data_IF_332173189630
#
_entry.id   IF_332173189630
#
_cell.length_a   1.000
_cell.length_b   1.000
_cell.length_c   1.000
_cell.angle_alpha   90.00
_cell.angle_beta   90.00
_cell.angle_gamma   90.00
#
_symmetry.space_group_name_H-M   'P 1'
#
loop_
_entity.id
_entity.type
_entity.pdbx_description
1 polymer ?
#
# COMPACT_ATOMS: atom_id res chain seq x y z
N UNK A 1 -33.60 -0.87 -11.32
CA UNK A 1 -33.93 -2.53 -10.82
C UNK A 1 -35.49 -2.77 -11.10
N UNK A 2 -35.31 -3.56 -12.25
CA UNK A 2 -36.77 -4.00 -12.43
C UNK A 2 -37.81 -4.70 -11.44
N UNK A 3 -38.83 -4.49 -11.09
CA UNK A 3 -39.78 -5.46 -10.38
C UNK A 3 -41.07 -5.86 -10.72
N UNK A 4 -41.28 -7.10 -10.73
CA UNK A 4 -42.84 -7.89 -11.25
C UNK A 4 -43.58 -7.36 -10.53
N UNK A 5 -44.94 -7.17 -10.97
CA UNK A 5 -46.09 -6.84 -10.25
C UNK A 5 -47.18 -7.55 -10.47
N UNK A 6 -47.38 -8.39 -9.36
CA UNK A 6 -48.30 -9.23 -9.94
C UNK A 6 -49.74 -8.83 -8.75
N UNK A 7 -51.28 -8.95 -9.15
CA UNK A 7 -52.45 -8.84 -9.01
C UNK A 7 -53.00 -9.52 -8.23
N UNK A 8 -54.06 -9.12 -7.08
CA UNK A 8 -54.67 -10.11 -6.62
C UNK A 8 -55.81 -10.60 -7.38
N UNK A 9 -55.68 -11.91 -7.58
CA UNK A 9 -56.69 -13.23 -8.71
C UNK A 9 -55.85 -13.16 -9.72
N UNK A 10 -54.62 -13.15 -10.21
CA UNK A 10 -53.84 -12.89 -11.26
C UNK A 10 -53.30 -14.47 -11.23
N UNK A 11 -52.49 -15.22 -12.38
CA UNK A 11 -52.15 -16.19 -11.90
C UNK A 11 -50.65 -15.82 -12.31
N UNK A 12 -49.42 -15.80 -11.65
CA UNK A 12 -48.57 -15.58 -11.55
C UNK A 12 -48.07 -16.25 -13.05
N UNK A 13 -46.73 -15.75 -13.92
CA UNK A 13 -46.44 -16.54 -15.43
C UNK A 13 -44.98 -16.80 -14.58
N UNK A 14 -44.64 -18.34 -15.31
CA UNK A 14 -43.46 -18.69 -14.94
C UNK A 14 -42.23 -17.41 -15.25
N UNK A 15 -42.19 -16.59 -16.49
CA UNK A 15 -41.82 -15.81 -16.94
C UNK A 15 -41.39 -14.40 -15.42
N UNK A 16 -42.63 -14.07 -14.88
CA UNK A 16 -42.28 -13.17 -13.11
C UNK A 16 -41.81 -13.87 -12.91
N UNK A 17 -40.91 -15.46 -12.54
CA UNK A 17 -40.73 -15.96 -11.24
C UNK A 17 -39.11 -15.85 -11.78
N UNK A 18 -39.06 -16.27 -13.12
CA UNK A 18 -37.57 -15.96 -14.17
C UNK A 18 -36.84 -14.85 -13.82
N UNK A 19 -37.51 -13.57 -14.30
CA UNK A 19 -37.60 -12.19 -14.33
C UNK A 19 -37.02 -12.08 -12.95
N UNK A 20 -37.48 -11.92 -11.77
CA UNK A 20 -36.90 -11.26 -10.69
C UNK A 20 -35.58 -12.28 -10.31
N UNK A 21 -35.14 -13.56 -10.42
CA UNK A 21 -33.58 -13.78 -10.63
C UNK A 21 -32.89 -12.88 -11.29
N UNK A 22 -33.21 -12.72 -12.84
CA UNK A 22 -32.33 -12.25 -13.62
C UNK A 22 -32.30 -11.00 -13.39
N UNK A 23 -33.18 -10.22 -12.66
CA UNK A 23 -33.21 -8.36 -12.26
C UNK A 23 -32.24 -8.38 -11.23
N UNK A 24 -32.79 -9.30 -9.67
CA UNK A 24 -31.33 -9.68 -9.01
C UNK A 24 -29.96 -9.94 -9.29
N UNK A 25 -29.44 -10.39 -10.31
CA UNK A 25 -28.33 -10.50 -10.64
C UNK A 25 -28.12 -9.29 -11.69
N UNK A 26 -29.08 -8.92 -12.49
CA UNK A 26 -28.27 -7.24 -13.27
C UNK A 26 -28.14 -6.52 -12.15
N UNK A 27 -28.47 -6.34 -11.33
CA UNK A 27 -28.91 -5.18 -10.09
C UNK A 27 -27.42 -5.40 -9.07
N UNK A 28 -26.85 -6.58 -8.97
CA UNK A 28 -25.91 -6.56 -8.22
C UNK A 28 -24.94 -6.87 -8.88
N UNK A 29 -24.79 -6.91 -10.15
CA UNK A 29 -23.51 -7.12 -11.38
C UNK A 29 -22.96 -5.86 -11.44
N UNK A 30 -24.29 -4.69 -11.65
CA UNK A 30 -24.05 -3.33 -11.65
C UNK A 30 -23.25 -2.43 -10.36
N UNK A 31 -23.93 -3.40 -9.58
CA UNK A 31 -22.90 -2.63 -8.01
C UNK A 31 -21.40 -3.13 -7.61
N UNK A 32 -21.85 -4.58 -8.34
CA UNK A 32 -20.24 -4.96 -8.61
C UNK A 32 -19.12 -3.99 -9.31
N UNK A 33 -19.71 -4.07 -10.60
CA UNK A 33 -18.73 -3.21 -11.69
C UNK A 33 -18.71 -1.68 -11.02
N UNK A 34 -19.70 -1.11 -10.37
CA UNK A 34 -19.34 0.56 -9.81
C UNK A 34 -18.41 0.29 -8.26
N UNK A 35 -18.12 -0.99 -7.71
CA UNK A 35 -17.09 -1.20 -6.70
C UNK A 35 -16.17 -1.29 -7.64
N UNK A 36 -15.61 -2.59 -8.18
CA UNK A 36 -14.61 -3.43 -8.79
C UNK A 36 -14.09 -2.95 -10.43
N UNK A 37 -14.52 -2.11 -11.06
CA UNK A 37 -14.97 -1.99 -12.41
C UNK A 37 -15.51 -3.51 -13.40
N UNK A 38 -14.90 -3.13 -14.47
CA UNK A 38 -15.74 -3.97 -15.32
C UNK A 38 -13.91 -5.10 -15.69
N UNK A 39 -12.90 -4.78 -15.09
CA UNK A 39 -11.82 -5.83 -15.38
C UNK A 39 -11.99 -7.26 -14.17
N UNK A 40 -11.67 -7.93 -15.14
CA UNK A 40 -11.16 -9.73 -13.90
C UNK A 40 -11.28 -9.46 -12.61
N UNK A 41 -11.31 -9.75 -11.82
CA UNK A 41 -11.07 -9.27 -10.46
C UNK A 41 -11.24 -10.92 -9.24
N UNK A 42 -10.32 -11.37 -8.58
CA UNK A 42 -9.97 -12.62 -8.22
C UNK A 42 -9.92 -12.23 -6.45
N UNK A 43 -11.03 -12.70 -5.76
CA UNK A 43 -10.92 -12.89 -4.50
C UNK A 43 -10.96 -14.24 -3.84
N UNK A 44 -10.16 -14.83 -2.66
CA UNK A 44 -9.95 -15.59 -2.04
C UNK A 44 -9.03 -16.41 -3.12
N UNK A 45 -9.52 -17.55 -3.53
CA UNK A 45 -8.79 -18.92 -4.18
C UNK A 45 -6.94 -18.79 -4.01
N UNK A 46 -7.02 -19.01 -2.43
CA UNK A 46 -5.69 -19.30 -2.27
C UNK A 46 -4.47 -20.59 -2.41
N UNK A 47 -4.09 -20.92 -2.92
CA UNK A 47 -3.05 -21.93 -3.58
C UNK A 47 -2.06 -22.96 -2.11
N UNK A 48 -2.22 -23.62 -2.00
CA UNK A 48 -1.64 -24.07 -0.86
C UNK A 48 -0.74 -25.16 -1.03
N UNK A 49 -0.06 -26.31 -0.38
CA UNK A 49 0.45 -27.41 -0.67
C UNK A 49 -0.40 -28.17 0.52
N UNK A 50 -0.21 -29.55 -0.44
CA UNK A 50 -1.30 -30.62 0.17
C UNK A 50 -1.19 -31.23 1.61
N UNK A 51 -1.88 -31.27 2.62
CA UNK A 51 -1.24 -31.94 3.73
C UNK A 51 -2.38 -32.78 3.87
N UNK A 52 -1.48 -34.27 4.32
CA UNK A 52 0.15 -34.23 4.10
C UNK A 52 0.49 -34.27 3.15
N UNK A 53 2.06 -34.07 3.06
CA UNK A 53 2.55 -33.44 1.95
C UNK A 53 2.64 -34.61 0.98
N UNK A 54 2.15 -33.60 -0.46
CA UNK A 54 2.32 -34.46 -1.78
C UNK A 54 2.61 -34.26 -2.99
N UNK A 55 2.46 -34.58 -4.02
CA UNK A 55 2.77 -34.35 -5.41
C UNK A 55 1.31 -33.37 -6.10
N UNK A 56 0.74 -32.81 -4.71
CA UNK A 56 -0.81 -31.78 -4.82
C UNK A 56 -0.55 -30.45 -5.08
N UNK A 57 -1.59 -29.64 -5.16
CA UNK A 57 -1.60 -28.55 -4.36
C UNK A 57 -3.44 -27.91 -4.08
N UNK A 58 -3.95 -27.42 -3.63
CA UNK A 58 -5.25 -27.10 -3.16
C UNK A 58 -5.54 -25.95 -3.50
N UNK A 59 -6.61 -25.29 -4.49
CA UNK A 59 -7.04 -23.88 -4.06
C UNK A 59 -8.56 -24.14 -3.78
N UNK A 60 -8.07 -23.23 -2.70
CA UNK A 60 -9.21 -22.96 -1.69
C UNK A 60 -10.68 -21.82 -2.23
N UNK A 61 -11.76 -22.14 -0.97
CA UNK A 61 -12.81 -21.47 -1.57
C UNK A 61 -12.49 -19.78 -1.72
N UNK A 62 -13.55 -19.24 -3.19
CA UNK A 62 -13.21 -17.85 -3.30
C UNK A 62 -13.91 -17.64 -4.49
N UNK A 63 -14.35 -16.45 -5.17
CA UNK A 63 -14.95 -15.87 -6.17
C UNK A 63 -13.95 -15.12 -7.45
N UNK A 64 -14.61 -15.44 -8.77
CA UNK A 64 -14.06 -14.57 -9.48
C UNK A 64 -14.69 -13.57 -9.77
N UNK A 65 -15.16 -12.96 -10.42
CA UNK A 65 -15.83 -11.44 -11.26
C UNK A 65 -15.23 -11.32 -12.71
N UNK A 66 -16.10 -11.34 -13.88
CA UNK A 66 -16.20 -10.88 -14.99
C UNK A 66 -17.34 -10.26 -15.28
N UNK A 67 -17.06 -9.50 -16.98
CA UNK A 67 -17.39 -8.66 -17.80
C UNK A 67 -18.36 -10.01 -18.85
N UNK A 68 -19.54 -10.22 -18.34
CA UNK A 68 -20.41 -10.94 -19.28
C UNK A 68 -21.97 -10.63 -20.04
N UNK A 69 -22.35 -11.31 -20.88
CA UNK A 69 -23.65 -10.83 -21.03
C UNK A 69 -24.53 -11.60 -20.21
N UNK A 70 -25.73 -10.90 -20.23
CA UNK A 70 -26.82 -11.52 -19.21
C UNK A 70 -27.23 -12.58 -19.39
N UNK A 71 -27.33 -13.01 -20.34
CA UNK A 71 -27.85 -14.60 -20.53
C UNK A 71 -27.93 -15.06 -22.31
N UNK A 72 -26.23 -15.80 -22.42
CA UNK A 72 -25.70 -16.43 -23.53
C UNK A 72 -27.17 -17.21 -24.41
N UNK A 73 -27.59 -17.97 -23.41
CA UNK A 73 -28.74 -18.76 -23.91
C UNK A 73 -29.96 -18.26 -23.30
N UNK A 74 -31.12 -18.98 -23.72
CA UNK A 74 -32.65 -19.19 -23.08
C UNK A 74 -32.56 -19.11 -21.62
N UNK A 75 -33.14 -18.48 -20.51
CA UNK A 75 -33.26 -19.09 -19.22
C UNK A 75 -34.42 -19.59 -18.70
N UNK A 76 -34.88 -20.75 -18.53
CA UNK A 76 -36.39 -21.29 -18.59
C UNK A 76 -36.98 -20.76 -20.28
N UNK A 77 -37.65 -20.15 -19.98
CA UNK A 77 -38.61 -19.49 -20.57
C UNK A 77 -38.31 -18.06 -21.42
N UNK A 78 -37.85 -17.63 -20.60
CA UNK A 78 -36.94 -15.85 -20.54
C UNK A 78 -36.42 -16.23 -22.19
N UNK A 79 -35.77 -15.48 -23.13
CA UNK A 79 -35.27 -15.47 -24.03
C UNK A 79 -33.87 -15.09 -23.81
N UNK A 80 -33.11 -15.67 -24.28
CA UNK A 80 -31.48 -14.86 -24.17
C UNK A 80 -31.29 -13.48 -24.13
N UNK A 81 -30.25 -12.83 -23.29
CA UNK A 81 -30.02 -11.66 -23.21
C UNK A 81 -28.45 -11.20 -23.69
N UNK A 82 -27.82 -11.00 -24.52
CA UNK A 82 -26.81 -11.47 -24.39
C UNK A 82 -26.30 -9.74 -25.58
N UNK A 83 -27.12 -8.92 -25.66
CA UNK A 83 -26.48 -8.00 -25.86
C UNK A 83 -25.96 -6.80 -25.13
N UNK A 84 -26.15 -6.64 -23.92
CA UNK A 84 -26.12 -5.89 -22.74
C UNK A 84 -24.65 -6.91 -21.40
N UNK A 85 -23.69 -6.74 -21.64
CA UNK A 85 -22.88 -7.27 -20.57
C UNK A 85 -23.23 -6.35 -19.00
N UNK A 86 -22.65 -7.37 -18.15
CA UNK A 86 -22.36 -6.91 -17.11
C UNK A 86 -21.54 -7.62 -16.37
N UNK A 87 -21.23 -7.48 -14.96
CA UNK A 87 -19.95 -8.04 -14.46
C UNK A 87 -21.19 -9.02 -13.37
N UNK A 88 -21.16 -10.52 -13.88
CA UNK A 88 -20.86 -11.60 -13.02
C UNK A 88 -20.10 -12.35 -12.01
N UNK A 89 -20.57 -12.70 -11.31
CA UNK A 89 -19.59 -13.41 -9.85
C UNK A 89 -19.99 -15.11 -10.55
N UNK A 90 -18.43 -16.10 -10.15
CA UNK A 90 -18.38 -16.98 -10.03
C UNK A 90 -18.02 -17.56 -8.36
N UNK A 91 -19.04 -18.73 -7.87
CA UNK A 91 -18.19 -18.74 -6.79
C UNK A 91 -18.04 -19.98 -6.38
N UNK A 92 -16.70 -20.68 -5.70
CA UNK A 92 -16.89 -21.91 -5.19
C UNK A 92 -16.66 -21.93 -3.99
N UNK A 93 -17.37 -22.76 -3.22
CA UNK A 93 -17.42 -22.80 -1.82
C UNK A 93 -16.37 -24.32 -1.03
N UNK A 94 -16.24 -24.71 -1.95
CA UNK A 94 -15.56 -26.24 -2.05
C UNK A 94 -14.11 -25.99 -2.66
N UNK A 95 -12.82 -26.46 -1.93
CA UNK A 95 -11.90 -26.31 -2.17
C UNK A 95 -11.41 -27.32 -3.92
N UNK A 96 -10.61 -27.13 -4.54
CA UNK A 96 -10.24 -27.50 -5.75
C UNK A 96 -8.88 -28.08 -5.89
N UNK A 97 -8.45 -29.35 -5.84
CA UNK A 97 -7.15 -29.76 -5.94
C UNK A 97 -6.83 -30.28 -7.31
N UNK A 98 -5.54 -30.42 -7.52
CA UNK A 98 -4.44 -30.46 -8.52
C UNK A 98 -3.28 -31.78 -8.05
N UNK A 99 -3.14 -32.34 -8.84
CA UNK A 99 -2.04 -33.23 -8.89
C UNK A 99 -1.03 -33.02 -10.02
N UNK A 100 0.13 -32.90 -9.66
CA UNK A 100 1.15 -32.24 -10.56
C UNK A 100 2.12 -33.66 -10.65
N UNK A 101 2.82 -33.49 -11.49
CA UNK A 101 4.14 -34.88 -12.01
C UNK A 101 5.34 -34.58 -12.14
N UNK A 102 6.24 -34.53 -11.67
CA UNK A 102 7.62 -34.69 -11.93
C UNK A 102 7.78 -34.64 -12.79
N UNK A 103 8.97 -34.01 -13.62
CA UNK A 103 9.56 -34.10 -15.14
C UNK A 103 10.68 -35.36 -14.79
N UNK A 104 10.85 -36.40 -15.74
CA UNK A 104 11.05 -37.62 -16.00
C UNK A 104 13.11 -37.84 -16.03
N UNK A 105 13.50 -36.42 -16.71
CA UNK A 105 15.01 -36.13 -16.80
C UNK A 105 15.67 -35.53 -15.89
N UNK A 106 16.76 -35.78 -15.18
CA UNK A 106 17.44 -35.56 -14.19
C UNK A 106 18.34 -33.68 -14.84
N UNK A 107 17.83 -33.11 -13.76
CA UNK A 107 17.94 -31.65 -13.83
C UNK A 107 17.06 -30.90 -14.48
N UNK A 108 15.88 -31.21 -14.55
CA UNK A 108 14.83 -30.72 -15.72
C UNK A 108 13.74 -30.39 -14.85
N UNK A 109 12.86 -29.05 -15.06
CA UNK A 109 12.11 -28.59 -14.29
C UNK A 109 10.67 -28.49 -14.98
N UNK A 110 9.47 -28.72 -14.84
CA UNK A 110 8.03 -27.62 -15.22
C UNK A 110 7.61 -26.93 -14.40
N UNK A 111 7.12 -26.07 -15.41
CA UNK A 111 5.96 -24.83 -14.62
C UNK A 111 4.58 -25.27 -15.11
N UNK A 112 3.69 -25.56 -14.04
CA UNK A 112 2.32 -25.34 -14.21
C UNK A 112 1.67 -24.39 -13.95
N UNK A 113 0.80 -23.84 -14.45
CA UNK A 113 0.36 -22.58 -14.70
C UNK A 113 -1.48 -23.30 -14.30
N UNK A 114 -1.71 -22.82 -12.95
CA UNK A 114 -2.98 -22.84 -12.38
C UNK A 114 -3.89 -21.49 -12.80
N UNK A 115 -5.00 -21.62 -13.51
CA UNK A 115 -5.67 -20.43 -14.57
C UNK A 115 -7.42 -20.40 -13.75
N UNK A 116 -7.94 -19.50 -13.92
CA UNK A 116 -9.55 -19.16 -13.55
C UNK A 116 -10.24 -18.69 -14.77
N UNK A 117 -11.47 -19.07 -14.70
CA UNK A 117 -12.49 -18.56 -15.51
C UNK A 117 -13.79 -18.29 -14.88
N UNK A 118 -14.93 -17.16 -15.27
CA UNK A 118 -16.10 -17.61 -14.79
C UNK A 118 -16.77 -18.24 -15.66
N UNK A 119 -17.32 -19.69 -15.26
CA UNK A 119 -18.30 -20.29 -15.83
C UNK A 119 -19.54 -20.58 -15.55
N UNK A 120 -20.44 -19.93 -16.78
CA UNK A 120 -22.00 -20.58 -16.37
C UNK A 120 -22.06 -21.70 -17.09
N UNK A 121 -23.19 -22.12 -16.28
CA UNK A 121 -23.50 -23.71 -16.93
C UNK A 121 -25.07 -24.08 -16.29
N UNK A 122 -25.84 -24.86 -17.24
CA UNK A 122 -27.00 -25.47 -16.72
C UNK A 122 -27.23 -26.50 -16.26
N UNK A 123 -27.61 -26.76 -15.25
CA UNK A 123 -27.26 -28.31 -14.55
C UNK A 123 -28.54 -28.78 -13.65
N UNK A 124 -28.70 -29.60 -12.84
CA UNK A 124 -29.51 -30.15 -11.85
C UNK A 124 -30.42 -30.94 -12.87
N UNK A 125 -30.29 -31.80 -13.79
CA UNK A 125 -31.60 -32.46 -14.63
C UNK A 125 -32.19 -33.18 -13.93
N UNK A 126 -33.78 -32.90 -14.38
CA UNK A 126 -35.07 -33.40 -13.40
C UNK A 126 -36.01 -33.56 -14.35
N UNK A 127 -36.68 -34.68 -14.59
CA UNK A 127 -37.90 -34.90 -15.37
C UNK A 127 -38.84 -34.32 -14.17
N UNK A 128 -39.51 -33.07 -14.72
CA UNK A 128 -40.95 -32.38 -14.32
C UNK A 128 -41.94 -32.69 -14.28
N UNK A 129 -42.80 -32.31 -13.74
CA UNK A 129 -44.39 -32.65 -13.82
C UNK A 129 -44.72 -31.75 -14.63
N UNK A 130 -45.66 -32.03 -15.43
CA UNK A 130 -46.52 -31.15 -16.40
C UNK A 130 -47.70 -31.09 -16.03
N UNK A 131 -48.48 -29.94 -16.27
CA UNK A 131 -50.06 -29.97 -15.87
C UNK A 131 -50.56 -30.90 -17.05
N UNK A 132 -51.51 -32.14 -16.51
CA UNK A 132 -52.37 -33.22 -17.72
C UNK A 132 -53.58 -32.09 -17.42
N UNK A 133 -54.48 -31.82 -18.51
CA UNK A 133 -55.54 -30.82 -18.20
C UNK A 133 -57.21 -32.44 -18.45
N UNK A 134 -56.16 -32.95 -19.38
CA UNK A 134 -57.62 -34.53 -18.68
C UNK A 134 -57.21 -35.29 -17.53
N UNK A 135 -56.41 -34.98 -17.29
CA UNK A 135 -56.54 -36.23 -15.66
C UNK A 135 -55.53 -35.49 -14.71
N UNK A 136 -56.30 -34.29 -13.96
CA UNK A 136 -55.52 -33.65 -13.14
C UNK A 136 -54.26 -34.63 -12.29
N UNK A 137 -54.66 -35.46 -11.63
CA UNK A 137 -54.63 -36.89 -10.54
C UNK A 137 -53.03 -37.38 -11.56
N UNK A 138 -53.03 -37.32 -12.72
CA UNK A 138 -51.72 -37.97 -13.53
C UNK A 138 -50.96 -36.93 -13.92
N UNK A 139 -49.58 -36.20 -13.79
CA UNK A 139 -49.06 -35.37 -14.49
C UNK A 139 -48.26 -35.80 -15.25
N UNK A 140 -48.24 -35.14 -16.40
CA UNK A 140 -47.45 -35.80 -18.01
C UNK A 140 -45.91 -35.98 -17.20
N UNK A 141 -45.27 -36.62 -17.32
CA UNK A 141 -43.82 -36.98 -16.91
C UNK A 141 -42.61 -36.28 -18.08
N UNK A 142 -42.51 -34.86 -18.21
CA UNK A 142 -41.41 -34.08 -18.36
C UNK A 142 -42.10 -33.37 -20.25
N UNK A 143 -41.57 -32.52 -20.83
CA UNK A 143 -42.38 -32.28 -21.75
C UNK A 143 -42.71 -32.95 -22.82
N UNK A 144 -44.21 -32.94 -23.48
CA UNK A 144 -44.97 -33.53 -24.32
C UNK A 144 -45.09 -35.18 -23.61
N UNK A 145 -45.14 -35.15 -22.42
CA UNK A 145 -44.98 -36.67 -21.61
C UNK A 145 -43.74 -37.60 -21.92
N UNK A 146 -42.92 -36.88 -22.37
CA UNK A 146 -41.63 -37.75 -23.07
C UNK A 146 -40.55 -38.05 -22.27
N UNK A 147 -40.84 -38.02 -20.80
CA UNK A 147 -39.21 -38.62 -20.00
C UNK A 147 -38.35 -38.06 -19.80
N UNK A 148 -38.43 -36.58 -20.85
CA UNK A 148 -37.21 -35.58 -20.64
C UNK A 148 -37.08 -35.15 -19.75
N UNK A 149 -35.71 -35.13 -19.45
CA UNK A 149 -35.29 -33.96 -18.32
C UNK A 149 -34.71 -32.95 -18.33
N UNK A 150 -34.69 -31.99 -18.02
CA UNK A 150 -34.87 -30.55 -17.75
C UNK A 150 -33.75 -29.80 -16.99
N UNK A 151 -32.78 -29.16 -17.24
CA UNK A 151 -31.88 -28.24 -16.15
C UNK A 151 -32.79 -27.25 -15.26
N UNK A 152 -32.93 -27.78 -14.37
CA UNK A 152 -33.74 -27.01 -13.21
C UNK A 152 -32.64 -25.82 -12.71
N UNK A 153 -31.67 -25.31 -12.43
CA UNK A 153 -30.54 -24.40 -12.20
C UNK A 153 -29.50 -24.07 -13.24
N UNK A 154 -29.55 -22.66 -13.27
CA UNK A 154 -28.13 -22.15 -14.11
C UNK A 154 -27.18 -21.88 -12.39
N UNK A 155 -25.78 -22.32 -12.69
CA UNK A 155 -25.19 -21.99 -11.58
C UNK A 155 -23.70 -21.09 -12.19
N UNK A 156 -22.98 -20.39 -11.74
CA UNK A 156 -22.33 -19.73 -11.79
C UNK A 156 -20.96 -20.05 -10.93
N UNK A 157 -19.78 -20.33 -11.56
CA UNK A 157 -18.62 -21.03 -10.61
C UNK A 157 -17.63 -20.63 -11.21
N UNK A 158 -16.47 -20.86 -10.47
CA UNK A 158 -14.73 -20.22 -10.73
C UNK A 158 -14.71 -21.41 -11.29
N UNK A 159 -14.20 -22.04 -12.67
CA UNK A 159 -13.45 -22.90 -13.25
C UNK A 159 -11.92 -22.80 -12.96
N UNK A 160 -11.57 -24.16 -12.63
CA UNK A 160 -10.45 -23.73 -12.54
C UNK A 160 -9.76 -24.95 -13.68
N UNK A 161 -8.31 -24.72 -14.05
CA UNK A 161 -7.85 -25.60 -14.73
C UNK A 161 -6.27 -25.33 -14.44
N UNK A 162 -5.55 -26.87 -14.13
CA UNK A 162 -3.83 -26.59 -14.67
C UNK A 162 -3.66 -27.01 -16.11
N UNK A 163 -2.56 -26.37 -16.11
CA UNK A 163 -1.78 -26.52 -17.45
C UNK A 163 -0.21 -26.81 -17.31
N UNK A 164 0.30 -28.03 -17.97
CA UNK A 164 2.03 -28.04 -17.51
C UNK A 164 2.26 -27.52 -18.93
N UNK A 165 3.68 -27.03 -18.44
CA UNK A 165 4.23 -26.25 -19.22
C UNK A 165 5.66 -27.45 -20.24
N UNK A 166 6.58 -27.21 -20.75
CA UNK A 166 7.06 -28.34 -21.17
C UNK A 166 8.38 -28.58 -19.85
N UNK A 167 8.85 -29.63 -19.84
CA UNK A 167 10.22 -29.53 -19.42
C UNK A 167 11.23 -29.32 -19.72
N UNK A 168 12.28 -28.55 -18.98
CA UNK A 168 13.38 -27.55 -19.26
C UNK A 168 14.16 -27.84 -18.52
N UNK A 169 15.85 -27.36 -18.51
CA UNK A 169 16.29 -27.32 -17.70
C UNK A 169 16.16 -26.56 -16.05
N UNK A 170 16.51 -26.69 -15.32
CA UNK A 170 16.31 -26.28 -14.09
C UNK A 170 16.69 -24.49 -14.32
N UNK A 171 15.84 -23.33 -13.90
CA UNK A 171 15.84 -22.08 -13.73
C UNK A 171 15.45 -21.79 -16.00
N UNK A 172 15.51 -22.54 -16.44
CA UNK A 172 15.39 -21.81 -18.27
C UNK A 172 13.48 -22.58 -18.33
N UNK A 173 12.81 -23.52 -17.41
CA UNK A 173 11.45 -23.67 -17.68
C UNK A 173 10.29 -22.63 -18.06
N UNK A 174 9.92 -22.66 -18.65
CA UNK A 174 8.81 -21.47 -19.25
C UNK A 174 7.17 -22.07 -18.84
N UNK A 175 6.62 -20.92 -18.32
CA UNK A 175 5.22 -21.22 -17.82
C UNK A 175 3.94 -20.73 -19.29
N UNK A 176 3.51 -22.30 -19.29
CA UNK A 176 2.23 -21.91 -20.26
C UNK A 176 1.34 -20.53 -20.42
N UNK A 177 1.21 -20.51 -21.37
CA UNK A 177 0.30 -19.23 -21.94
C UNK A 177 -0.93 -19.42 -21.48
N UNK A 178 -1.66 -17.87 -20.58
CA UNK A 178 -3.26 -18.58 -20.21
C UNK A 178 -4.00 -18.71 -21.43
N UNK A 179 -4.85 -19.13 -21.56
CA UNK A 179 -5.90 -19.27 -22.49
C UNK A 179 -6.82 -18.51 -22.55
N UNK A 180 -7.45 -18.01 -23.52
CA UNK A 180 -8.20 -16.61 -24.42
C UNK A 180 -9.53 -17.02 -23.05
N UNK A 181 -9.68 -15.58 -22.37
CA UNK A 181 -11.11 -15.63 -21.18
C UNK A 181 -10.74 -15.92 -19.99
N UNK A 182 -9.14 -16.51 -19.19
CA UNK A 182 -8.69 -17.09 -18.29
C UNK A 182 -8.23 -15.93 -18.33
N UNK A 183 -7.60 -16.43 -16.74
CA UNK A 183 -6.75 -15.76 -15.64
C UNK A 183 -5.60 -16.57 -15.10
N UNK A 184 -4.08 -16.20 -15.64
CA UNK A 184 -3.39 -16.64 -14.32
C UNK A 184 -3.67 -16.36 -12.69
N UNK A 185 -3.40 -17.33 -12.07
CA UNK A 185 -3.40 -17.23 -10.35
C UNK A 185 -2.12 -17.72 -10.18
N UNK A 186 -1.65 -19.05 -10.43
CA UNK A 186 -0.38 -19.31 -9.75
C UNK A 186 0.52 -20.37 -10.71
N UNK A 187 1.65 -20.25 -10.32
CA UNK A 187 2.61 -20.78 -11.02
C UNK A 187 3.27 -21.80 -10.21
N UNK A 188 3.21 -23.52 -10.27
CA UNK A 188 3.77 -23.78 -9.45
C UNK A 188 5.38 -24.53 -10.59
N UNK A 189 6.29 -24.73 -9.97
CA UNK A 189 7.40 -25.40 -9.95
C UNK A 189 7.41 -26.91 -9.70
N UNK A 190 7.78 -27.52 -10.51
CA UNK A 190 8.39 -29.17 -10.36
C UNK A 190 9.65 -29.39 -10.70
N UNK A 191 10.27 -29.71 -9.85
CA UNK A 191 11.47 -30.25 -10.22
C UNK A 191 11.97 -31.74 -10.48
N UNK A 192 12.69 -32.52 -11.08
CA UNK A 192 12.99 -33.83 -11.32
C UNK A 192 13.53 -34.73 -10.13
N UNK A 193 12.62 -35.49 -10.07
CA UNK A 193 12.54 -36.52 -8.09
C UNK A 193 12.12 -35.72 -6.96
N UNK A 194 11.04 -34.93 -7.68
CA UNK A 194 10.29 -34.42 -6.55
C UNK A 194 9.17 -35.08 -6.18
N UNK A 195 8.90 -35.41 -4.57
CA UNK A 195 7.74 -36.40 -4.31
C UNK A 195 6.69 -35.28 -3.69
N UNK A 196 6.94 -34.35 -3.42
CA UNK A 196 5.85 -33.11 -2.96
C UNK A 196 6.19 -32.02 -2.90
N UNK A 197 5.08 -30.89 -3.14
CA UNK A 197 4.98 -29.59 -3.35
C UNK A 197 5.55 -29.15 -2.40
N UNK A 198 6.69 -28.40 -2.36
CA UNK A 198 6.87 -27.69 -1.43
C UNK A 198 5.98 -25.61 -1.31
N UNK A 199 5.55 -25.40 -0.37
CA UNK A 199 4.98 -23.81 -0.25
C UNK A 199 5.75 -23.24 -1.50
N UNK A 200 7.18 -22.65 -1.45
CA UNK A 200 8.41 -21.96 -1.57
C UNK A 200 8.09 -22.01 -3.66
N UNK A 201 7.78 -23.11 -3.86
CA UNK A 201 7.47 -24.08 -4.96
C UNK A 201 5.97 -22.90 -6.14
N UNK A 202 5.41 -23.00 -5.16
CA UNK A 202 4.22 -21.84 -5.37
C UNK A 202 3.88 -20.54 -5.25
N UNK A 203 4.25 -19.70 -6.50
CA UNK A 203 4.19 -18.28 -6.86
C UNK A 203 2.67 -17.50 -7.13
N UNK A 204 2.71 -16.70 -6.77
CA UNK A 204 1.67 -15.84 -8.09
C UNK A 204 1.89 -15.49 -8.78
N UNK A 205 1.05 -15.50 -10.07
CA UNK A 205 1.39 -15.07 -11.31
C UNK A 205 1.42 -13.76 -11.39
N UNK A 206 2.32 -13.05 -12.28
CA UNK A 206 2.63 -11.59 -12.26
C UNK A 206 1.72 -11.21 -12.33
N UNK A 207 0.68 -11.24 -13.52
CA UNK A 207 -0.82 -11.12 -13.63
C UNK A 207 -1.81 -11.54 -13.32
N UNK A 208 -1.82 -11.86 -11.89
CA UNK A 208 -3.30 -12.59 -11.45
C UNK A 208 -3.96 -11.05 -10.60
N UNK A 209 -5.05 -11.04 -11.16
CA UNK A 209 -6.09 -10.17 -10.62
C UNK A 209 -6.49 -10.34 -9.55
N UNK A 210 -5.92 -10.73 -8.46
CA UNK A 210 -6.48 -10.78 -7.00
C UNK A 210 -6.90 -9.35 -6.71
N UNK A 211 -7.98 -9.47 -6.25
CA UNK A 211 -8.23 -8.30 -5.14
C UNK A 211 -6.85 -7.92 -4.10
N UNK A 212 -6.53 -6.71 -4.48
CA UNK A 212 -5.25 -6.09 -3.78
C UNK A 212 -5.45 -5.45 -2.20
N UNK A 213 -7.25 -4.84 -2.18
CA UNK A 213 -7.91 -4.27 -1.50
C UNK A 213 -9.16 -3.94 -1.29
N UNK A 214 -9.49 -4.53 0.04
CA UNK A 214 -11.10 -4.87 0.56
C UNK A 214 -11.98 -3.32 0.65
N UNK A 215 -12.32 -3.24 0.92
CA UNK A 215 -13.46 -2.13 1.51
C UNK A 215 -12.43 -1.65 2.98
N UNK A 216 -12.73 -2.71 3.99
CA UNK A 216 -12.06 -2.52 5.22
C UNK A 216 -10.57 -1.90 5.43
N UNK A 217 -10.01 -2.58 4.13
CA UNK A 217 -8.69 -1.62 4.36
C UNK A 217 -8.11 -0.40 3.52
N UNK A 218 -9.71 0.21 3.44
CA UNK A 218 -9.55 1.64 2.64
C UNK A 218 -10.55 2.84 4.06
N UNK A 219 -10.85 1.72 5.14
CA UNK A 219 -12.01 2.61 6.24
C UNK A 219 -10.61 3.62 6.88
N UNK A 220 -10.99 4.92 7.24
CA UNK A 220 -9.66 5.87 7.74
C UNK A 220 -9.54 4.68 9.32
N UNK A 221 -8.17 4.52 9.46
CA UNK A 221 -7.56 4.13 10.86
C UNK A 221 -7.11 2.46 10.57
N UNK A 222 -7.28 1.73 8.93
CA UNK A 222 -6.64 0.67 8.84
C UNK A 222 -5.43 1.34 7.42
N UNK A 223 -4.18 0.79 8.20
CA UNK A 223 -3.37 1.31 7.35
C UNK A 223 -2.85 3.17 7.33
N UNK A 224 -3.86 3.88 8.19
CA UNK A 224 -3.53 5.07 8.03
C UNK A 224 -3.19 5.49 9.57
N UNK A 225 -1.78 6.37 9.62
CA UNK A 225 -1.46 6.20 11.11
C UNK A 225 -0.44 7.32 10.83
N UNK A 226 0.25 8.29 11.64
CA UNK A 226 1.51 9.63 12.17
C UNK A 226 2.33 8.72 12.96
N UNK A 227 3.85 8.94 13.07
CA UNK A 227 4.47 8.79 13.86
C UNK A 227 5.45 9.87 13.92
N UNK A 228 5.96 10.70 14.82
CA UNK A 228 7.08 11.58 15.28
C UNK A 228 7.63 10.57 15.74
N UNK A 229 9.06 11.04 15.41
CA UNK A 229 10.64 10.66 15.96
C UNK A 229 11.45 11.90 16.42
N UNK A 230 11.21 12.11 17.41
CA UNK A 230 12.51 13.39 18.07
C UNK A 230 13.31 12.85 18.41
N UNK A 231 13.68 10.76 18.27
CA UNK A 231 15.24 10.83 19.05
C UNK A 231 15.36 9.41 17.89
N UNK A 232 16.68 8.97 17.67
CA UNK A 232 16.81 8.31 16.50
C UNK A 232 16.68 7.04 17.11
N UNK A 233 16.11 5.88 16.17
CA UNK A 233 15.63 4.66 16.03
C UNK A 233 14.99 3.85 15.20
N UNK A 234 13.96 3.35 15.03
CA UNK A 234 13.78 2.52 13.71
C UNK A 234 12.72 2.91 13.84
N UNK A 235 12.01 2.86 12.33
CA UNK A 235 10.21 2.55 12.01
C UNK A 235 10.51 1.50 11.15
N UNK A 236 9.65 0.37 12.13
CA UNK A 236 9.02 -0.23 11.56
C UNK A 236 7.53 -0.42 10.51
N UNK A 237 7.77 -0.44 9.18
CA UNK A 237 6.66 -0.12 7.95
C UNK A 237 5.56 -1.38 8.80
N UNK A 238 3.59 -0.54 9.17
CA UNK A 238 3.13 -1.38 9.80
C UNK A 238 2.40 -2.78 8.45
N UNK A 239 2.12 -3.18 9.00
CA UNK A 239 1.03 -4.37 7.96
C UNK A 239 -0.18 -3.69 7.03
N UNK A 240 -0.05 -4.26 5.56
CA UNK A 240 -0.78 -3.28 4.84
C UNK A 240 -0.71 -1.88 4.50
N UNK A 241 0.76 -1.72 4.30
CA UNK A 241 1.49 -0.71 4.33
C UNK A 241 2.81 -0.36 3.39
N UNK A 242 2.22 -0.11 2.06
CA UNK A 242 3.35 -0.27 1.22
C UNK A 242 3.77 1.45 0.80
N UNK A 243 3.33 2.53 1.17
CA UNK A 243 3.44 3.80 1.03
C UNK A 243 3.87 4.90 2.25
N UNK A 244 4.45 5.61 2.26
CA UNK A 244 4.36 6.65 3.47
C UNK A 244 5.14 8.51 2.68
N UNK A 245 4.28 9.06 3.53
CA UNK A 245 5.40 10.32 3.07
C UNK A 245 5.66 10.66 4.73
N UNK A 246 6.74 10.85 4.38
CA UNK A 246 7.79 11.51 5.06
C UNK A 246 8.07 12.93 5.10
N UNK A 247 8.70 13.42 6.65
CA UNK A 247 9.02 14.70 6.15
C UNK A 247 10.21 14.43 7.53
N UNK A 248 11.35 15.46 7.11
CA UNK A 248 12.71 15.50 8.18
C UNK A 248 12.99 16.78 7.87
N UNK A 249 13.59 17.19 9.04
CA UNK A 249 13.98 18.35 9.60
C UNK A 249 15.93 18.23 10.42
N UNK A 250 16.41 18.83 9.59
CA UNK A 250 17.70 19.36 10.23
C UNK A 250 17.95 19.65 11.58
N UNK A 251 18.89 19.38 12.67
CA UNK A 251 19.00 20.35 14.22
C UNK A 251 19.40 21.55 13.73
N UNK A 252 19.22 22.71 14.41
CA UNK A 252 20.06 23.71 14.26
C UNK A 252 21.11 24.02 14.93
N UNK A 253 21.75 24.81 14.16
CA UNK A 253 23.62 25.09 14.94
C UNK A 253 22.90 25.76 16.80
N UNK A 254 24.21 26.13 17.05
CA UNK A 254 24.18 26.66 18.16
C UNK A 254 25.02 28.25 18.12
N UNK A 255 24.58 29.18 19.08
CA UNK A 255 25.92 30.38 18.80
C UNK A 255 26.78 30.38 19.83
N UNK A 256 27.60 31.15 19.25
CA UNK A 256 28.56 31.49 19.84
C UNK A 256 28.57 32.03 21.50
N UNK A 257 29.33 32.14 22.58
CA UNK A 257 29.20 33.24 23.59
C UNK A 257 29.68 34.68 23.20
N UNK A 258 29.10 35.26 23.89
CA UNK A 258 29.45 37.28 23.57
C UNK A 258 30.84 36.92 24.30
N UNK A 259 31.54 38.11 23.68
CA UNK A 259 32.98 38.62 25.25
C UNK A 259 32.19 39.93 26.23
N UNK A 260 33.03 40.49 26.31
CA UNK A 260 32.74 41.77 27.26
C UNK A 260 32.45 42.72 26.51
N UNK A 261 33.27 42.81 24.82
CA UNK A 261 32.93 44.11 24.24
C UNK A 261 31.94 43.59 23.09
N UNK A 262 32.27 42.41 22.04
CA UNK A 262 31.55 41.66 21.29
C UNK A 262 30.19 40.91 21.39
N UNK A 263 29.40 41.00 21.20
CA UNK A 263 27.91 40.43 20.73
C UNK A 263 28.17 39.44 20.10
N UNK A 264 27.67 38.04 19.96
CA UNK A 264 27.72 36.81 19.15
C UNK A 264 26.82 36.82 18.28
N UNK A 265 26.86 36.42 17.32
CA UNK A 265 26.30 35.62 15.71
C UNK A 265 24.67 35.20 16.44
N UNK A 266 24.09 34.20 15.93
CA UNK A 266 22.79 33.77 15.46
C UNK A 266 23.49 32.29 14.98
N UNK A 267 22.88 31.24 15.22
CA UNK A 267 23.25 29.75 14.82
C UNK A 267 22.27 29.72 13.29
N UNK A 268 22.25 29.28 12.58
CA UNK A 268 21.48 28.41 11.37
C UNK A 268 20.57 27.76 11.47
N UNK A 269 19.72 28.05 11.17
CA UNK A 269 18.35 26.57 11.22
C UNK A 269 18.78 25.38 10.16
N UNK A 270 18.16 24.00 10.21
CA UNK A 270 18.30 22.85 9.79
C UNK A 270 17.57 23.09 8.90
N UNK A 271 17.95 21.79 7.73
CA UNK A 271 17.11 22.27 6.09
C UNK A 271 15.96 21.52 6.49
N UNK A 272 14.72 20.95 5.53
CA UNK A 272 13.84 20.58 5.13
C UNK A 272 13.56 19.84 4.17
N UNK A 273 13.26 18.52 4.54
CA UNK A 273 12.74 17.80 3.45
C UNK A 273 11.56 16.72 3.23
N UNK A 274 10.97 16.71 2.14
CA UNK A 274 9.73 15.82 2.25
C UNK A 274 9.84 14.57 1.12
N UNK A 275 9.14 13.69 1.41
CA UNK A 275 9.20 12.81 0.24
C UNK A 275 8.35 11.66 0.28
N UNK A 276 7.73 11.55 -0.37
CA UNK A 276 6.67 10.47 -0.98
C UNK A 276 7.65 9.18 -1.16
N UNK A 277 7.53 8.25 -0.27
CA UNK A 277 8.24 6.92 -0.50
C UNK A 277 6.88 5.50 -1.13
N UNK A 278 7.17 4.45 -2.04
CA UNK A 278 6.14 3.52 -2.30
C UNK A 278 7.14 2.20 -2.32
N UNK A 279 6.30 1.39 -2.37
CA UNK A 279 6.97 -0.15 -3.12
C UNK A 279 7.30 -0.78 -1.42
N UNK A 280 7.03 0.09 -0.11
CA UNK A 280 7.96 -0.45 0.95
C UNK A 280 7.40 -1.67 1.19
N UNK A 281 7.89 -3.13 2.00
CA UNK A 281 7.65 -4.14 2.57
C UNK A 281 6.92 -3.54 3.53
N UNK A 282 5.99 -4.32 4.23
CA UNK A 282 5.32 -4.74 5.40
C UNK A 282 6.25 -5.29 6.05
N UNK A 283 6.82 -4.71 7.45
CA UNK A 283 7.59 -5.45 8.36
C UNK A 283 8.98 -5.18 8.07
N UNK A 284 8.95 -4.35 7.10
CA UNK A 284 10.35 -4.12 6.37
C UNK A 284 11.08 -2.46 7.70
N UNK A 285 11.80 -2.70 8.58
CA UNK A 285 12.93 -2.19 9.92
C UNK A 285 13.25 -0.98 8.81
N UNK A 286 13.17 0.57 8.66
CA UNK A 286 13.71 1.79 8.41
C UNK A 286 14.68 2.32 9.00
N UNK A 287 15.72 2.49 9.44
CA UNK A 287 16.51 3.08 9.85
C UNK A 287 15.92 4.90 10.43
N UNK A 288 15.91 5.57 11.46
CA UNK A 288 15.47 7.03 11.68
C UNK A 288 16.58 7.46 12.64
N UNK A 289 17.34 8.39 11.99
CA UNK A 289 18.42 9.14 12.21
C UNK A 289 17.76 10.97 12.56
N UNK A 290 17.96 10.99 13.58
CA UNK A 290 17.13 12.93 14.39
C UNK A 290 18.19 13.31 15.07
N UNK A 291 18.79 14.39 13.89
CA UNK A 291 19.77 15.15 14.15
C UNK A 291 19.76 16.15 15.92
N UNK A 292 20.56 15.96 16.64
CA UNK A 292 20.46 17.15 17.55
C UNK A 292 21.03 18.42 17.48
N UNK A 293 20.27 19.06 18.04
CA UNK A 293 21.00 20.86 18.15
C UNK A 293 22.56 20.80 18.32
N UNK A 294 23.08 21.67 17.60
CA UNK A 294 24.38 22.23 18.18
C UNK A 294 24.53 23.04 19.29
N UNK A 295 25.29 22.39 20.38
CA UNK A 295 25.58 22.75 21.33
C UNK A 295 25.82 24.88 21.54
N UNK A 296 25.84 25.76 22.23
CA UNK A 296 26.34 26.88 22.67
C UNK A 296 27.35 26.46 22.98
N UNK A 297 28.21 28.04 22.83
CA UNK A 297 29.49 28.28 23.14
C UNK A 297 29.44 29.19 24.83
N UNK A 298 30.63 28.94 25.20
CA UNK A 298 30.81 29.40 26.76
C UNK A 298 31.78 30.48 26.55
N UNK A 299 31.28 31.25 27.86
CA UNK A 299 32.43 32.34 28.48
C UNK A 299 33.80 31.70 28.48
N UNK A 300 33.45 30.36 29.09
CA UNK A 300 34.63 29.61 29.73
C UNK A 300 35.67 29.31 28.24
N UNK A 301 35.56 29.75 27.02
CA UNK A 301 35.92 28.88 25.80
C UNK A 301 35.45 28.03 24.91
N UNK A 302 34.23 26.92 25.06
CA UNK A 302 34.00 26.17 24.64
C UNK A 302 33.18 26.53 23.25
N UNK A 303 33.70 26.18 22.28
CA UNK A 303 33.05 26.64 20.77
C UNK A 303 31.47 26.06 20.77
N UNK A 304 31.04 26.82 19.83
CA UNK A 304 29.82 26.35 19.16
C UNK A 304 29.84 25.24 18.65
N UNK A 305 28.78 24.58 17.98
CA UNK A 305 28.88 23.36 17.07
C UNK A 305 27.39 23.64 16.48
N UNK A 306 27.69 23.10 15.27
CA UNK A 306 27.00 22.87 13.97
C UNK A 306 25.61 21.82 14.71
N UNK A 307 24.48 22.05 14.33
CA UNK A 307 23.62 21.14 14.26
C UNK A 307 23.48 19.29 13.02
N UNK A 308 23.28 18.27 13.80
CA UNK A 308 23.35 17.41 13.46
C UNK A 308 21.91 16.85 12.24
N UNK A 309 22.04 16.21 11.04
CA UNK A 309 21.63 15.59 10.06
C UNK A 309 20.33 14.80 10.87
N UNK A 310 19.39 14.56 10.04
CA UNK A 310 18.10 13.53 10.17
C UNK A 310 17.96 13.28 8.73
N UNK A 311 17.68 11.85 9.04
CA UNK A 311 17.83 10.86 7.93
C UNK A 311 16.45 9.99 8.37
N UNK A 312 15.87 9.71 7.42
CA UNK A 312 14.78 8.08 7.03
C UNK A 312 15.52 7.05 6.31
N UNK A 313 16.29 6.27 6.80
CA UNK A 313 17.12 5.32 5.92
C UNK A 313 17.83 6.28 4.91
N UNK A 314 18.17 5.60 3.84
CA UNK A 314 18.48 6.08 2.53
C UNK A 314 18.36 7.09 1.74
N UNK A 315 16.53 6.99 1.75
CA UNK A 315 15.29 7.89 1.19
C UNK A 315 15.61 9.17 0.97
N UNK A 316 16.19 9.97 2.36
CA UNK A 316 15.83 11.55 2.08
C UNK A 316 15.83 11.81 3.36
N UNK A 317 17.12 12.93 3.38
CA UNK A 317 17.59 13.27 4.65
C UNK A 317 17.35 15.01 4.69
N UNK A 318 18.31 15.46 5.82
CA UNK A 318 18.05 16.92 6.17
C UNK A 318 19.54 17.34 6.61
N UNK A 319 20.32 18.18 5.95
CA UNK A 319 21.63 18.54 7.12
C UNK A 319 21.15 19.51 8.31
N UNK A 320 21.93 19.33 9.33
CA UNK A 320 21.70 20.80 10.11
C UNK A 320 22.58 21.82 10.12
N UNK A 321 22.00 22.79 10.59
CA UNK A 321 21.87 24.18 10.56
C UNK A 321 24.07 24.56 10.52
N UNK A 322 24.63 24.68 9.40
CA UNK A 322 26.15 24.94 9.58
C UNK A 322 26.66 26.28 10.45
N UNK A 323 27.71 26.21 11.31
CA UNK A 323 28.13 27.47 11.78
C UNK A 323 29.60 27.98 10.70
N UNK A 324 29.41 29.42 11.32
CA UNK A 324 30.39 30.30 10.25
C UNK A 324 31.49 29.76 10.22
N UNK A 325 32.56 29.36 9.25
CA UNK A 325 33.83 29.01 9.49
C UNK A 325 34.63 30.23 10.20
N UNK A 326 34.18 31.51 9.69
CA UNK A 326 35.48 32.91 10.91
C UNK A 326 34.84 33.13 11.86
N UNK A 327 33.96 32.18 12.57
CA UNK A 327 33.23 32.75 13.83
C UNK A 327 34.21 31.40 14.80
N UNK A 328 34.78 32.08 15.99
CA UNK A 328 35.39 32.24 16.75
C UNK A 328 34.53 32.50 18.44
N UNK A 329 35.12 31.89 19.71
CA UNK A 329 35.19 32.98 20.95
C UNK A 329 35.90 33.76 20.65
N UNK A 330 37.09 34.15 20.04
CA UNK A 330 37.69 35.32 20.17
C UNK A 330 36.80 36.95 18.95
N UNK A 331 35.88 35.94 18.02
CA UNK A 331 35.32 36.86 16.82
C UNK A 331 33.84 36.16 17.13
N UNK A 332 32.81 35.98 17.40
CA UNK A 332 31.97 35.71 17.99
C UNK A 332 30.33 36.30 16.98
N UNK A 333 30.88 37.81 16.43
CA UNK A 333 30.16 38.20 15.99
C UNK A 333 29.33 37.56 14.42
N UNK A 334 30.18 36.70 14.08
CA UNK A 334 29.77 36.20 12.91
C UNK A 334 28.54 35.28 12.68
N UNK A 335 27.72 35.50 12.53
CA UNK A 335 26.42 34.58 12.20
C UNK A 335 26.14 33.89 10.82
N UNK A 336 26.11 34.38 10.02
CA UNK A 336 25.90 34.34 8.11
C UNK A 336 26.33 32.78 7.94
N UNK A 337 26.59 31.56 8.73
CA UNK A 337 26.33 30.57 8.25
C UNK A 337 25.73 29.93 7.22
N UNK A 338 25.52 29.28 6.60
CA UNK A 338 24.12 28.55 5.38
C UNK A 338 23.52 27.92 6.42
N UNK A 339 22.13 27.60 6.20
CA UNK A 339 21.37 26.71 6.76
C UNK A 339 21.37 25.39 6.35
N UNK A 340 21.16 24.45 6.54
CA UNK A 340 20.61 23.21 6.60
C UNK A 340 20.17 22.92 5.36
N UNK A 341 20.40 21.75 4.58
CA UNK A 341 19.59 21.33 3.12
C UNK A 341 18.69 20.28 3.60
N UNK A 342 17.88 20.21 2.79
CA UNK A 342 16.65 18.88 2.16
C UNK A 342 17.69 18.42 1.28
N UNK A 343 17.97 16.99 0.94
CA UNK A 343 18.41 16.34 0.20
C UNK A 343 17.45 14.75 -0.05
N UNK A 344 17.23 14.38 -1.23
CA UNK A 344 16.68 13.27 -1.84
C UNK A 344 15.27 13.20 -1.37
N UNK A 345 14.52 14.28 -1.26
CA UNK A 345 12.87 14.50 -1.33
C UNK A 345 12.58 15.28 -2.51
N UNK A 346 11.21 15.21 -2.17
CA UNK A 346 9.97 15.42 -3.41
C UNK A 346 10.42 17.21 -3.41
N UNK A 347 10.46 17.65 -2.24
CA UNK A 347 10.70 19.12 -2.05
C UNK A 347 11.67 19.12 -0.47
N UNK A 348 12.95 20.15 -1.10
CA UNK A 348 14.17 20.08 -0.19
C UNK A 348 13.94 21.48 -0.16
N UNK A 349 14.16 22.21 1.01
CA UNK A 349 14.24 23.66 1.28
C UNK A 349 15.33 23.83 2.02
N UNK A 350 16.00 24.88 2.09
CA UNK A 350 17.08 25.37 2.57
C UNK A 350 16.53 25.92 4.02
N UNK A 351 17.35 25.82 5.51
CA UNK A 351 17.04 26.43 6.42
C UNK A 351 17.80 28.02 6.43
N UNK A 352 17.64 28.90 6.90
CA UNK A 352 17.77 30.21 6.97
C UNK A 352 19.53 30.39 7.38
N UNK A 353 19.95 31.08 6.93
CA UNK A 353 21.29 31.52 7.42
C UNK A 353 20.99 32.21 9.45
N UNK A 354 21.87 32.32 10.60
CA UNK A 354 21.82 32.89 11.25
C UNK A 354 22.46 34.69 10.89
N UNK A 355 21.99 35.67 11.37
CA UNK A 355 22.38 36.50 11.70
C UNK A 355 23.85 37.08 12.27
N UNK A 356 24.87 37.89 11.78
CA UNK A 356 25.88 38.53 12.38
C UNK A 356 25.27 39.52 13.45
N UNK A 357 25.81 39.42 14.39
CA UNK A 357 25.61 40.66 15.61
C UNK A 357 25.97 41.87 15.11
N UNK A 358 25.64 42.96 15.95
CA UNK A 358 26.26 44.41 15.69
C UNK A 358 25.92 45.41 16.51
N UNK A 359 27.29 45.75 17.32
CA UNK A 359 27.30 46.07 17.97
C UNK A 359 27.65 45.53 19.31
N UNK A 360 26.68 45.95 20.55
CA UNK A 360 26.04 44.96 21.50
C UNK A 360 24.68 44.34 21.09
N UNK A 361 24.30 44.22 20.14
CA UNK A 361 23.39 43.35 20.03
C UNK A 361 23.53 42.05 19.25
N UNK A 362 22.70 41.20 20.01
CA UNK A 362 23.09 39.84 19.48
C UNK A 362 22.38 39.59 18.22
N UNK A 363 22.99 38.69 17.44
CA UNK A 363 22.34 37.99 15.75
C UNK A 363 21.12 37.25 16.40
N UNK A 364 20.36 37.62 15.34
CA UNK A 364 19.19 36.47 15.39
C UNK A 364 19.36 35.11 14.60
N UNK A 365 18.85 34.06 15.50
CA UNK A 365 18.67 32.72 14.89
C UNK A 365 18.13 32.25 13.63
N UNK A 366 18.80 31.35 13.18
CA UNK A 366 17.80 31.12 11.42
C UNK A 366 16.86 30.42 11.79
N UNK A 367 15.47 30.31 10.96
CA UNK A 367 14.63 29.66 10.89
C UNK A 367 14.88 28.41 10.72
N UNK A 368 14.77 26.73 10.52
CA UNK A 368 13.93 25.90 10.14
C UNK A 368 13.19 26.15 9.02
N UNK A 369 12.50 25.59 7.87
CA UNK A 369 11.61 25.86 6.79
C UNK A 369 10.58 25.11 7.60
N UNK A 370 9.04 25.39 7.65
CA UNK A 370 8.13 24.53 8.08
C UNK A 370 8.16 24.05 9.31
N UNK A 371 9.23 24.80 10.34
CA UNK A 371 9.69 24.12 11.75
C UNK A 371 9.90 25.49 12.63
N UNK A 372 10.87 25.28 13.30
CA UNK A 372 11.50 26.11 13.98
C UNK A 372 12.03 28.00 13.38
N UNK A 373 11.24 28.77 14.34
CA UNK A 373 11.47 30.48 13.99
C UNK A 373 12.91 30.94 14.40
N UNK A 374 12.76 31.80 13.38
CA UNK A 374 14.15 33.09 13.92
C UNK A 374 13.87 33.15 16.09
N UNK A 375 14.98 33.47 16.09
CA UNK A 375 14.90 33.60 17.95
C UNK A 375 16.22 34.28 18.38
N UNK A 376 16.29 35.70 19.23
CA UNK A 376 16.80 36.65 19.41
C UNK A 376 16.68 36.79 21.30
N UNK A 377 17.48 37.48 21.82
CA UNK A 377 17.94 37.94 22.94
C UNK A 377 18.73 38.50 23.49
N UNK A 378 18.81 39.20 24.52
CA UNK A 378 19.66 39.43 25.27
C UNK A 378 20.99 38.72 25.84
N UNK A 379 20.66 37.74 26.18
CA UNK A 379 21.62 36.53 26.25
C UNK A 379 20.95 35.24 24.97
N UNK A 380 21.97 34.51 25.44
CA UNK A 380 21.96 33.12 24.23
C UNK A 380 20.81 32.67 24.50
N UNK A 381 19.69 32.72 23.17
CA UNK A 381 18.25 32.36 23.64
C UNK A 381 18.29 30.65 23.13
N UNK A 382 18.08 29.43 23.40
CA UNK A 382 17.74 28.25 22.38
C UNK A 382 17.08 28.34 21.39
N UNK A 383 17.21 27.50 20.13
CA UNK A 383 16.29 27.49 18.93
C UNK A 383 15.14 26.98 19.23
N UNK A 384 14.28 27.41 18.32
CA UNK A 384 12.79 26.71 18.38
C UNK A 384 12.49 25.22 17.67
N UNK A 385 12.36 24.56 18.24
CA UNK A 385 12.04 23.24 17.67
C UNK A 385 10.45 23.16 16.35
N UNK A 386 11.35 22.42 15.47
CA UNK A 386 12.10 21.62 15.17
C UNK A 386 13.34 22.53 14.51
N UNK A 387 14.48 22.38 14.65
CA UNK A 387 15.63 22.64 13.67
C UNK A 387 15.79 23.95 13.76
N UNK A 388 15.25 24.99 14.14
CA UNK A 388 15.70 26.39 14.41
C UNK A 388 17.41 26.50 14.91
N UNK A 389 18.05 27.51 14.82
CA UNK A 389 19.14 28.02 15.16
C UNK A 389 18.96 28.82 16.53
N UNK A 390 20.18 28.80 17.37
CA UNK A 390 20.18 29.25 18.54
C UNK A 390 20.09 31.10 18.19
N UNK A 391 19.53 32.11 19.04
CA UNK A 391 20.10 33.40 18.89
C UNK A 391 21.12 33.54 19.52
N UNK A 392 21.72 35.02 19.42
CA UNK A 392 23.20 34.94 19.37
C UNK A 392 22.95 35.21 21.44
N UNK A 393 23.59 36.07 22.06
CA UNK A 393 24.42 36.43 23.18
C UNK A 393 24.78 37.99 22.68
N UNK A 394 24.53 38.86 23.85
CA UNK A 394 24.11 40.03 23.58
C UNK A 394 25.85 40.46 24.27
N UNK A 395 25.95 41.75 24.75
CA UNK A 395 27.28 41.87 25.94
C UNK A 395 26.99 42.96 26.99
N UNK A 396 25.24 43.00 27.10
CA UNK A 396 25.11 43.66 28.30
C UNK A 396 24.86 45.48 28.14
N UNK A 397 24.07 45.83 28.90
CA UNK A 397 23.75 47.23 28.84
C UNK A 397 24.86 48.26 28.65
N UNK A 398 25.97 47.95 29.36
CA UNK A 398 27.03 48.68 29.68
C UNK A 398 28.16 48.21 28.64
N UNK A 399 28.24 47.26 27.93
CA UNK A 399 29.17 46.10 26.97
C UNK A 399 30.58 45.97 27.90
N UNK A 400 30.11 45.23 29.42
CA UNK A 400 31.00 44.74 30.20
C UNK A 400 30.76 43.48 30.70
N UNK A 401 29.80 42.59 30.03
CA UNK A 401 29.14 41.36 30.78
C UNK A 401 29.46 40.49 29.57
N UNK A 402 30.05 39.68 29.44
CA UNK A 402 29.79 38.26 28.33
C UNK A 402 29.15 37.18 28.76
N UNK A 403 28.24 36.94 27.71
CA UNK A 403 27.16 35.88 28.50
C UNK A 403 27.42 34.32 27.18
N UNK A 404 27.02 33.29 27.86
CA UNK A 404 26.68 31.94 26.98
C UNK A 404 26.38 32.11 25.85
N UNK A 405 26.29 31.41 24.64
CA UNK A 405 25.68 31.08 23.57
C UNK A 405 24.52 30.28 24.12
N UNK A 406 23.68 30.09 22.86
CA UNK A 406 22.47 28.91 23.09
C UNK A 406 22.90 27.65 22.55
N UNK A 407 22.34 26.46 22.80
CA UNK A 407 22.04 25.33 21.78
C UNK A 407 21.14 25.85 20.75
N UNK A 408 21.37 25.12 19.30
CA UNK A 408 20.08 24.95 18.48
C UNK A 408 19.39 23.75 19.02
N UNK A 409 18.06 24.11 17.67
CA UNK A 409 17.00 23.14 18.19
C UNK A 409 17.13 21.52 17.51
N UNK A 410 16.86 20.74 17.78
CA UNK A 410 16.72 19.43 17.72
C UNK A 410 15.92 19.15 16.08
N UNK A 411 16.43 18.52 15.63
CA UNK A 411 15.60 17.99 14.12
C UNK A 411 14.20 16.98 14.73
N UNK A 412 13.64 16.92 13.80
CA UNK A 412 12.48 15.85 13.72
C UNK A 412 12.46 14.96 12.50
N UNK A 413 11.79 13.58 12.40
CA UNK A 413 11.20 13.10 11.75
C UNK A 413 9.98 12.89 11.45
N UNK A 414 9.06 12.91 10.88
CA UNK A 414 7.50 12.39 10.80
C UNK A 414 7.15 11.64 9.40
N UNK A 415 6.63 10.66 9.61
CA UNK A 415 6.02 9.14 9.27
C UNK A 415 4.74 9.64 9.08
N UNK A 416 3.82 9.75 7.55
CA UNK A 416 2.56 9.43 7.54
C UNK A 416 1.90 8.14 6.58
N UNK A 417 1.12 7.35 6.69
CA UNK A 417 0.87 6.22 5.61
C UNK A 417 -0.60 6.17 5.91
#
# INVERSE_FOLDING_TARGET
MDRNIVYPGSIPLDTDLLSINRNAMAALGYLAQAVLGSGTVVDGLSCVATTPASMGVTVGPGSITQLMVVDTLAYGSLPAASLDPLVKMGINTEPTSFTLTAPTSSGQAINYLIQATLQESDTSPLVLPYYNAANPAQPYSGPNNAGTAQNTQRVQRVALQLKAGAAANLGTQTTPPVDNGWVGLYVVTVAYGQTAVPAAAIAVSPTAPFLAWKLPSLTPGFGSGVQAFTASTSFTVPAGVTQVDVEVWGGGSGSFASTSSIASGGGSGGGYARKRLVGLTPGQAIPVTVGQGGSGGTTAGAAATAGGSSSFGVYVSATGGSLNATASPASPQNGAAPGGTGVGGDVNLVGSSGQSSFMSAAGFGGGAPMGGNQNSGSVGVPGIFPGGGAGGAGTGATGTFAFNGAAGANGLVVVRW
#
